data_IF_767731661238
#
_entry.id   IF_767731661238
#
_cell.length_a   1.000
_cell.length_b   1.000
_cell.length_c   1.000
_cell.angle_alpha   90.00
_cell.angle_beta   90.00
_cell.angle_gamma   90.00
#
_symmetry.space_group_name_H-M   'P 1'
#
loop_
_entity.id
_entity.type
_entity.pdbx_description
1 polymer ?
#
# COMPACT_ATOMS: atom_id res chain seq x y z
N UNK A 1 0.09 6.61 -5.68
CA UNK A 1 -1.76 6.41 -5.37
C UNK A 1 -2.58 7.48 -5.09
N UNK A 2 -3.44 7.57 -4.64
CA UNK A 2 -4.48 8.45 -3.31
C UNK A 2 -4.95 7.16 -2.47
N UNK A 3 -5.27 7.18 -1.02
CA UNK A 3 -6.35 6.76 -0.68
C UNK A 3 -7.53 6.79 -0.26
N UNK A 4 -7.96 5.78 -0.07
CA UNK A 4 -10.02 5.91 -0.27
C UNK A 4 -10.39 5.40 1.21
N UNK A 5 -10.47 4.25 1.65
CA UNK A 5 -10.44 3.98 2.86
C UNK A 5 -9.79 2.30 3.02
N UNK A 6 -10.36 1.90 4.69
CA UNK A 6 -9.80 0.20 4.79
C UNK A 6 -11.41 -0.21 4.10
N UNK A 7 -11.11 -1.65 3.41
CA UNK A 7 -12.21 -2.46 2.80
C UNK A 7 -12.74 -3.36 3.54
N UNK A 8 -11.62 -4.13 4.27
CA UNK A 8 -12.07 -5.49 4.90
C UNK A 8 -10.55 -6.08 5.48
N UNK A 9 -10.95 -6.73 6.45
CA UNK A 9 -9.91 -7.17 7.56
C UNK A 9 -10.69 -8.86 7.69
N UNK A 10 -9.35 -9.62 7.30
CA UNK A 10 -9.23 -11.23 7.58
C UNK A 10 -8.50 -11.25 8.70
N UNK A 11 -9.63 -11.68 9.39
CA UNK A 11 -8.66 -12.66 11.01
C UNK A 11 -8.71 -14.08 11.04
N UNK A 12 -7.68 -14.42 11.65
CA UNK A 12 -7.82 -15.95 11.99
C UNK A 12 -9.00 -16.69 12.45
N UNK A 13 -8.77 -17.56 12.30
CA UNK A 13 -9.71 -18.64 12.62
C UNK A 13 -9.12 -19.03 13.94
N UNK A 14 -9.54 -19.65 14.67
CA UNK A 14 -8.86 -20.67 16.04
C UNK A 14 -8.94 -21.79 15.77
N UNK A 15 -8.46 -22.66 16.70
CA UNK A 15 -8.38 -24.31 16.56
C UNK A 15 -9.79 -24.91 16.56
N UNK A 16 -10.82 -23.88 17.38
CA UNK A 16 -12.07 -24.61 17.60
C UNK A 16 -13.38 -24.32 16.67
N UNK A 17 -12.66 -23.21 15.45
CA UNK A 17 -13.48 -23.12 14.42
C UNK A 17 -14.23 -21.28 14.47
N UNK A 18 -13.88 -20.84 15.63
CA UNK A 18 -14.52 -19.16 15.83
C UNK A 18 -13.30 -19.01 15.24
N UNK A 19 -13.90 -16.89 15.24
CA UNK A 19 -13.32 -16.14 14.61
C UNK A 19 -12.19 -15.73 15.80
N UNK A 20 -11.32 -15.30 15.89
CA UNK A 20 -10.37 -14.95 16.52
C UNK A 20 -10.30 -13.36 16.62
N UNK A 21 -9.96 -12.79 17.56
CA UNK A 21 -9.42 -11.17 17.65
C UNK A 21 -8.06 -10.76 16.71
N UNK A 22 -7.10 -11.65 16.32
CA UNK A 22 -5.97 -11.33 15.50
C UNK A 22 -6.67 -11.59 14.72
N UNK A 23 -6.05 -10.13 13.87
CA UNK A 23 -6.03 -9.94 12.31
C UNK A 23 -4.27 -10.28 11.68
N UNK A 24 -5.11 -10.93 10.36
CA UNK A 24 -3.95 -12.07 9.32
C UNK A 24 -3.42 -11.01 8.51
N UNK A 25 -4.52 -10.28 8.02
CA UNK A 25 -4.38 -9.23 6.86
C UNK A 25 -5.45 -7.70 6.54
N UNK A 26 -4.50 -6.73 6.15
CA UNK A 26 -6.11 -5.60 5.51
C UNK A 26 -5.67 -5.48 4.36
N UNK A 27 -6.87 -5.16 3.98
CA UNK A 27 -7.09 -4.51 2.50
C UNK A 27 -7.70 -3.38 2.27
N UNK A 28 -6.73 -2.77 1.78
CA UNK A 28 -7.30 -0.88 1.69
C UNK A 28 -7.91 -1.01 0.13
N UNK A 29 -8.50 0.39 -0.31
CA UNK A 29 -8.99 0.76 -1.33
C UNK A 29 -8.52 1.98 -1.74
N UNK A 30 -7.67 1.96 -3.17
CA UNK A 30 -6.86 2.62 -3.17
C UNK A 30 -7.14 3.31 -4.84
N UNK A 31 -7.14 4.70 -5.04
CA UNK A 31 -7.73 4.98 -6.52
C UNK A 31 -5.91 5.36 -6.80
N UNK A 32 -6.22 4.38 -8.60
CA UNK A 32 -5.13 4.62 -9.25
C UNK A 32 -5.22 5.79 -9.89
N UNK A 33 -4.43 6.74 -10.10
CA UNK A 33 -4.65 8.03 -10.70
C UNK A 33 -4.62 8.04 -12.52
N UNK A 34 -3.58 7.16 -12.96
CA UNK A 34 -3.68 6.29 -14.16
C UNK A 34 -4.54 5.76 -14.73
N UNK A 35 -5.41 4.63 -14.07
CA UNK A 35 -6.03 3.78 -14.89
C UNK A 35 -7.44 4.63 -13.93
N UNK A 36 -7.54 5.41 -13.74
CA UNK A 36 -8.71 5.77 -13.17
C UNK A 36 -9.75 4.72 -11.87
N UNK A 37 -9.23 3.88 -11.83
CA UNK A 37 -10.13 2.57 -11.09
C UNK A 37 -9.63 2.55 -9.96
N UNK A 38 -10.29 2.11 -9.12
CA UNK A 38 -10.02 1.65 -7.62
C UNK A 38 -9.21 0.43 -7.73
N UNK A 39 -8.16 0.24 -6.96
CA UNK A 39 -7.67 -0.99 -6.78
C UNK A 39 -7.56 -1.20 -5.21
N UNK A 40 -7.32 -3.02 -5.05
CA UNK A 40 -7.18 -3.62 -3.52
C UNK A 40 -5.81 -3.76 -3.32
N UNK A 41 -5.35 -3.39 -2.38
CA UNK A 41 -4.10 -3.55 -2.02
C UNK A 41 -4.25 -4.19 -0.94
N UNK A 42 -3.35 -5.17 -0.78
CA UNK A 42 -3.73 -6.01 1.08
C UNK A 42 -2.45 -6.10 1.44
N UNK A 43 -2.13 -5.64 2.74
CA UNK A 43 -0.91 -5.39 3.43
C UNK A 43 -1.22 -5.98 4.91
N UNK A 44 -0.11 -6.81 5.46
CA UNK A 44 0.09 -7.68 6.74
C UNK A 44 -0.65 -6.95 7.42
N UNK A 45 -0.77 -7.36 8.97
CA UNK A 45 -1.54 -7.12 10.16
C UNK A 45 -0.49 -6.69 10.74
N UNK A 46 0.54 -6.50 11.15
CA UNK A 46 2.13 -6.26 11.44
C UNK A 46 1.94 -5.00 11.42
N UNK A 47 1.65 -4.70 10.09
CA UNK A 47 1.67 -3.21 10.08
C UNK A 47 0.75 -2.26 10.81
N UNK A 48 0.85 -1.04 10.73
CA UNK A 48 0.17 -0.40 11.86
C UNK A 48 -1.35 -0.22 10.99
N UNK A 49 -2.78 -0.19 11.38
CA UNK A 49 -3.33 0.31 10.77
C UNK A 49 -3.53 2.03 10.26
N UNK A 50 -3.96 2.00 8.88
CA UNK A 50 -3.85 3.21 7.83
C UNK A 50 -5.19 3.90 8.01
N UNK A 51 -5.15 4.96 8.71
CA UNK A 51 -6.48 5.67 8.66
C UNK A 51 -5.81 7.00 8.16
N UNK A 52 -5.54 7.16 6.85
CA UNK A 52 -5.47 8.33 6.27
C UNK A 52 -6.37 9.10 5.86
N UNK A 53 -5.95 10.45 5.42
CA UNK A 53 -7.66 11.22 4.66
C UNK A 53 -7.54 11.08 2.96
N UNK A 54 -9.03 10.80 3.23
CA UNK A 54 -9.68 10.61 1.83
C UNK A 54 -8.64 11.21 0.54
N UNK A 55 -8.79 10.70 -0.51
CA UNK A 55 -7.55 11.11 -1.42
C UNK A 55 -6.25 11.75 -1.08
N UNK A 56 -5.71 11.68 -0.11
CA UNK A 56 -4.49 11.78 0.05
C UNK A 56 -3.66 11.10 -0.97
N UNK A 57 -2.04 11.54 -1.17
CA UNK A 57 -0.78 11.13 -1.94
C UNK A 57 -0.55 9.74 -1.20
N UNK A 58 -0.70 8.64 -1.80
CA UNK A 58 0.48 6.92 -1.04
C UNK A 58 1.28 6.47 -1.97
N UNK A 59 1.77 6.17 -1.22
CA UNK A 59 2.83 4.72 -1.95
C UNK A 59 3.22 3.69 -1.19
N UNK A 60 3.07 2.81 -2.21
CA UNK A 60 3.22 1.22 -2.13
C UNK A 60 4.24 0.85 -1.43
N UNK A 61 4.78 -0.12 -0.69
CA UNK A 61 6.62 -0.65 -0.15
C UNK A 61 6.49 -1.82 -0.60
N UNK A 62 7.58 -2.27 -1.53
CA UNK A 62 7.20 -3.22 -2.20
C UNK A 62 6.13 -3.88 -2.67
N UNK A 63 5.54 -3.37 -3.42
CA UNK A 63 4.35 -4.10 -3.91
C UNK A 63 4.63 -5.08 -5.30
N UNK A 64 3.64 -6.26 -5.33
CA UNK A 64 3.35 -7.45 -6.35
C UNK A 64 2.33 -7.33 -6.65
N UNK A 65 2.05 -7.57 -7.62
CA UNK A 65 0.88 -7.45 -8.59
C UNK A 65 0.60 -9.51 -8.55
N UNK A 66 -0.15 -9.65 -7.99
CA UNK A 66 -0.94 -10.89 -7.72
C UNK A 66 -2.38 -11.32 -8.90
N UNK A 67 -2.12 -12.14 -9.93
CA UNK A 67 -3.43 -12.25 -10.74
C UNK A 67 -3.81 -13.31 -10.45
N UNK A 68 -5.04 -13.39 -9.75
CA UNK A 68 -5.99 -15.05 -9.83
C UNK A 68 -6.74 -14.81 -10.58
N UNK A 69 -6.50 -15.67 -11.93
CA UNK A 69 -7.44 -16.21 -12.68
C UNK A 69 -8.81 -17.18 -11.90
N UNK A 70 -9.35 -17.12 -11.48
CA UNK A 70 -10.59 -17.49 -11.34
C UNK A 70 -11.72 -18.06 -11.84
N UNK A 71 -11.36 -19.90 -12.74
CA UNK A 71 -11.82 -20.13 -13.83
C UNK A 71 -13.33 -20.62 -13.26
N UNK A 72 -14.75 -19.78 -14.01
CA UNK A 72 -15.32 -20.50 -13.57
C UNK A 72 -16.32 -20.66 -15.44
N UNK A 73 -18.06 -21.32 -15.31
CA UNK A 73 -18.34 -22.00 -16.35
C UNK A 73 -18.67 -20.86 -17.47
N UNK A 74 -18.71 -19.94 -16.94
CA UNK A 74 -19.05 -18.07 -17.76
C UNK A 74 -18.06 -17.74 -18.41
N UNK A 75 -16.66 -18.18 -17.89
CA UNK A 75 -15.02 -17.62 -18.72
C UNK A 75 -14.54 -17.60 -17.34
N UNK A 76 -12.93 -16.95 -17.59
CA UNK A 76 -12.29 -16.43 -16.08
C UNK A 76 -12.50 -15.19 -15.73
N UNK A 77 -12.72 -14.98 -14.69
CA UNK A 77 -12.75 -14.29 -13.79
C UNK A 77 -11.56 -13.50 -13.29
N UNK A 78 -10.61 -12.64 -13.65
CA UNK A 78 -9.56 -12.17 -13.63
C UNK A 78 -9.84 -11.53 -12.06
N UNK A 79 -9.61 -11.54 -10.93
CA UNK A 79 -9.55 -11.12 -9.83
C UNK A 79 -7.92 -10.45 -9.75
N UNK A 80 -7.25 -8.89 -9.62
CA UNK A 80 -6.28 -8.59 -9.81
C UNK A 80 -6.02 -8.22 -8.14
N UNK A 81 -5.03 -8.61 -7.16
CA UNK A 81 -5.27 -8.34 -6.23
C UNK A 81 -3.54 -7.60 -5.96
N UNK A 82 -3.18 -7.00 -5.36
CA UNK A 82 -2.08 -6.33 -5.09
C UNK A 82 -1.75 -6.44 -3.76
N UNK A 83 -0.26 -7.17 -3.41
CA UNK A 83 0.15 -7.06 -2.06
C UNK A 83 1.20 -6.36 -1.72
N UNK A 84 1.43 -5.63 -0.44
CA UNK A 84 2.55 -4.82 -0.28
C UNK A 84 3.22 -4.92 0.96
N UNK A 85 4.12 -4.78 1.46
CA UNK A 85 4.34 -4.86 2.63
C UNK A 85 4.23 -3.63 3.64
N UNK A 86 3.86 -2.33 3.17
CA UNK A 86 3.27 -1.16 3.63
C UNK A 86 2.78 0.18 2.70
N UNK A 87 2.19 0.71 3.11
CA UNK A 87 0.91 2.06 2.19
C UNK A 87 2.08 3.56 3.34
N UNK A 88 2.44 3.85 2.59
CA UNK A 88 3.18 5.11 3.78
C UNK A 88 2.33 6.46 2.39
N UNK A 89 2.29 8.04 3.68
CA UNK A 89 2.20 8.92 2.62
C UNK A 89 3.16 9.18 1.39
N UNK A 90 2.89 10.00 0.44
CA UNK A 90 4.31 10.26 -0.15
C UNK A 90 4.93 11.31 -0.51
N UNK A 91 4.70 12.21 0.91
CA UNK A 91 5.45 13.24 1.34
C UNK A 91 6.02 13.11 2.46
N UNK A 92 6.24 12.11 2.98
CA UNK A 92 6.74 12.34 4.32
C UNK A 92 8.30 11.78 4.00
N UNK A 93 9.06 12.21 2.90
CA UNK A 93 10.52 11.62 2.22
C UNK A 93 11.08 12.32 2.05
N UNK A 94 10.63 13.35 1.53
CA UNK A 94 11.59 14.37 0.78
C UNK A 94 11.85 15.87 2.14
N UNK A 95 11.97 14.95 3.20
CA UNK A 95 13.17 15.83 4.21
C UNK A 95 13.85 14.92 5.10
N UNK A 96 14.19 13.37 4.14
CA UNK A 96 15.57 12.61 4.63
C UNK A 96 16.48 12.25 3.59
N UNK A 97 17.03 13.18 3.13
CA UNK A 97 18.31 12.94 1.67
C UNK A 97 19.01 14.23 1.69
N UNK A 98 18.83 15.58 2.39
CA UNK A 98 19.52 16.98 1.67
C UNK A 98 19.98 17.32 3.06
N UNK A 99 21.16 17.02 3.65
CA UNK A 99 22.12 17.53 4.84
C UNK A 99 23.11 16.77 4.89
N UNK A 100 24.35 16.66 4.25
CA UNK A 100 25.69 16.95 4.66
C UNK A 100 26.39 16.73 3.30
N UNK A 101 26.79 17.86 2.76
CA UNK A 101 28.21 18.46 3.46
C UNK A 101 28.71 19.92 2.73
N UNK A 102 28.56 21.01 3.50
CA UNK A 102 30.17 21.83 3.31
C UNK A 102 30.45 22.19 1.78
N UNK A 103 30.00 23.48 1.24
CA UNK A 103 31.02 24.64 1.01
C UNK A 103 32.19 24.69 1.92
N UNK A 104 33.29 24.57 1.00
CA UNK A 104 34.49 25.81 1.51
C UNK A 104 34.70 26.57 0.07
N UNK A 105 34.58 28.02 0.22
CA UNK A 105 34.81 29.07 -0.41
C UNK A 105 36.26 28.81 -1.41
N UNK A 106 36.48 29.39 -2.81
CA UNK A 106 37.51 29.17 -3.27
C UNK A 106 37.51 29.42 -4.95
N UNK A 107 37.06 30.87 -4.95
CA UNK A 107 37.06 31.75 -6.69
C UNK A 107 39.07 31.95 -5.83
N UNK A 108 39.68 31.95 -7.31
CA UNK A 108 39.79 32.57 -8.24
C UNK A 108 39.92 32.73 -9.44
N UNK A 109 39.53 33.39 -10.40
CA UNK A 109 40.06 33.96 -11.81
C UNK A 109 41.47 33.28 -12.20
N UNK A 110 41.39 33.38 -13.98
CA UNK A 110 41.78 34.17 -14.72
C UNK A 110 40.67 33.74 -16.40
#
# INVERSE_FOLDING_TARGET
MKFSALRHEVRLENEDGTTSDEIKRRTYDLKCSVQERMIQVTIPADVSVKDYPYNVEVELINPVADTVANANFRGTMVDWYIKADDIVLKNKGDQAGNTQNHAPQGQPKK
#
